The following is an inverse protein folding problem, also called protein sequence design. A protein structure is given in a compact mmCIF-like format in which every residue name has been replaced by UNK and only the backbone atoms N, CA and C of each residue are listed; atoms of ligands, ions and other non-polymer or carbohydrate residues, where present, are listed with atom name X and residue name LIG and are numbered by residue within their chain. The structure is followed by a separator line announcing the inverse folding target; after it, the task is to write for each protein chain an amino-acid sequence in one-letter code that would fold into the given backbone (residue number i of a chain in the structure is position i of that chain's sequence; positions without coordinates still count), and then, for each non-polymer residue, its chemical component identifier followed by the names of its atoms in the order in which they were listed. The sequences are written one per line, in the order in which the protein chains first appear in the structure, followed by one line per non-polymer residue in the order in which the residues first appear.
data_IF_787356618364
#
_entry.id   IF_787356618364
#
_cell.length_a   1.000
_cell.length_b   1.000
_cell.length_c   1.000
_cell.angle_alpha   90.00
_cell.angle_beta   90.00
_cell.angle_gamma   90.00
#
_symmetry.space_group_name_H-M   'P 1'
#
loop_
_entity.id
_entity.type
_entity.pdbx_description
1 polymer ?
#
# COMPACT_ATOMS: atom_id res chain seq x y z
N UNK A 1 -4.48 -6.67 -0.16
CA UNK A 1 -3.47 -7.14 0.37
C UNK A 1 -3.79 -8.72 0.84
N UNK A 2 -2.51 -9.03 1.34
CA UNK A 2 -2.85 -10.45 2.22
C UNK A 2 -1.72 -10.74 3.20
N UNK A 3 -1.95 -11.51 4.21
CA UNK A 3 -0.96 -11.28 5.13
C UNK A 3 0.18 -11.87 4.59
N UNK A 4 0.54 -12.70 4.06
CA UNK A 4 2.08 -12.91 3.04
C UNK A 4 2.75 -11.50 2.94
N UNK A 5 1.77 -10.28 2.17
CA UNK A 5 2.64 -9.02 1.64
C UNK A 5 2.24 -8.04 3.34
N UNK A 6 2.28 -8.12 4.14
CA UNK A 6 2.03 -7.63 5.38
C UNK A 6 3.27 -8.18 6.24
N UNK A 7 3.84 -9.22 6.05
CA UNK A 7 5.00 -10.03 6.75
C UNK A 7 6.32 -9.97 5.95
N UNK A 8 5.76 -9.45 4.40
CA UNK A 8 7.03 -9.56 3.92
C UNK A 8 7.82 -8.08 3.56
N UNK A 9 6.50 -7.01 4.02
CA UNK A 9 6.85 -5.58 4.11
C UNK A 9 7.54 -4.98 5.40
N UNK A 10 7.28 -5.87 6.69
CA UNK A 10 7.80 -6.02 7.45
C UNK A 10 8.94 -6.76 7.78
N UNK A 11 9.28 -7.45 6.97
CA UNK A 11 10.82 -8.35 6.73
C UNK A 11 10.74 -9.64 8.19
N UNK A 12 9.09 -9.90 8.17
CA UNK A 12 8.71 -10.94 9.10
C UNK A 12 9.41 -12.48 8.42
N UNK A 13 9.60 -13.64 8.46
CA UNK A 13 9.18 -14.89 7.87
C UNK A 13 8.05 -15.51 7.66
N UNK A 14 7.64 -16.24 6.56
CA UNK A 14 6.45 -16.99 6.46
C UNK A 14 5.90 -17.67 7.40
N UNK A 15 6.81 -18.17 8.08
CA UNK A 15 6.86 -19.36 9.03
C UNK A 15 6.05 -19.14 10.17
N UNK A 16 5.58 -17.55 10.24
CA UNK A 16 4.51 -17.22 11.15
C UNK A 16 3.03 -17.42 10.70
N UNK A 17 3.34 -18.13 9.45
CA UNK A 17 1.58 -18.14 8.71
C UNK A 17 1.29 -19.40 9.00
N UNK A 18 0.16 -19.89 9.95
CA UNK A 18 -0.30 -21.06 9.87
C UNK A 18 -0.75 -22.25 9.19
N UNK A 19 -0.87 -21.53 8.26
CA UNK A 19 -1.76 -22.15 6.68
C UNK A 19 -1.28 -21.08 5.52
N UNK A 20 -1.10 -21.81 4.13
CA UNK A 20 -0.23 -21.51 3.02
C UNK A 20 -1.93 -20.99 2.42
N UNK A 21 -2.85 -21.33 2.87
CA UNK A 21 -4.44 -21.35 2.45
C UNK A 21 -4.56 -19.38 3.10
N UNK A 22 -4.55 -19.28 3.94
CA UNK A 22 -4.85 -18.27 4.94
C UNK A 22 -3.28 -16.82 4.32
N UNK A 23 -2.34 -17.48 4.02
CA UNK A 23 -1.54 -16.67 3.51
C UNK A 23 -2.10 -15.87 1.70
N UNK A 24 -2.60 -16.11 1.19
CA UNK A 24 -2.99 -15.73 -0.53
C UNK A 24 -4.69 -15.13 -0.20
N UNK A 25 -5.42 -15.50 1.20
CA UNK A 25 -6.50 -14.30 1.10
C UNK A 25 -6.38 -12.77 1.15
N UNK A 26 -7.20 -12.35 0.23
CA UNK A 26 -7.12 -11.03 0.26
C UNK A 26 -8.05 -10.92 0.87
N UNK A 27 -7.17 -9.18 1.96
CA UNK A 27 -8.20 -8.30 2.62
C UNK A 27 -8.47 -6.91 1.70
N UNK A 28 -9.77 -6.56 2.29
CA UNK A 28 -9.78 -4.78 1.85
C UNK A 28 -9.70 -4.14 3.02
N UNK A 29 -9.72 -4.22 3.69
CA UNK A 29 -9.23 -3.69 4.84
C UNK A 29 -9.15 -4.43 6.19
N UNK A 30 -8.74 -3.05 6.90
CA UNK A 30 -8.11 -3.47 8.23
C UNK A 30 -8.54 -2.97 9.48
N UNK A 31 -9.00 -3.54 10.67
CA UNK A 31 -9.48 -2.56 11.50
C UNK A 31 -8.94 -3.52 13.41
N UNK A 32 -9.31 -2.18 14.09
CA UNK A 32 -8.97 -3.37 15.17
C UNK A 32 -10.36 -4.18 16.04
N UNK A 33 -9.76 -4.70 16.60
CA UNK A 33 -11.48 -5.47 17.35
C UNK A 33 -11.29 -5.50 18.49
N UNK A 34 -12.59 -5.45 19.11
CA UNK A 34 -13.02 -5.24 20.56
C UNK A 34 -14.38 -6.42 20.47
N UNK A 35 -14.88 -6.43 21.70
CA UNK A 35 -16.02 -7.30 22.13
C UNK A 35 -16.91 -6.60 21.76
N UNK A 36 -17.96 -7.36 20.72
CA UNK A 36 -19.00 -6.24 20.08
C UNK A 36 -18.80 -5.72 18.56
N UNK A 37 -17.54 -5.85 18.09
CA UNK A 37 -16.88 -5.18 16.69
C UNK A 37 -17.88 -6.03 15.92
N UNK A 38 -18.42 -5.23 14.82
CA UNK A 38 -19.19 -5.89 13.80
C UNK A 38 -18.20 -6.50 13.15
N UNK A 39 -18.07 -7.35 12.41
CA UNK A 39 -17.27 -8.33 11.26
C UNK A 39 -17.70 -8.26 10.32
N UNK A 40 -16.79 -7.81 9.14
CA UNK A 40 -17.06 -7.59 7.92
C UNK A 40 -16.01 -8.95 7.24
N UNK A 41 -16.79 -9.32 6.15
CA UNK A 41 -15.61 -10.41 5.12
C UNK A 41 -14.41 -9.52 4.80
N UNK A 42 -13.62 -10.18 4.67
CA UNK A 42 -12.77 -10.33 3.65
C UNK A 42 -11.63 -8.86 4.76
N UNK A 43 -11.70 -8.77 5.73
CA UNK A 43 -11.34 -7.61 6.36
C UNK A 43 -10.26 -8.52 7.94
N UNK A 44 -8.94 -7.97 7.94
CA UNK A 44 -8.12 -8.52 8.98
C UNK A 44 -8.53 -7.79 10.08
N UNK A 45 -8.32 -8.33 10.95
CA UNK A 45 -8.71 -7.62 12.41
C UNK A 45 -7.34 -7.61 13.01
N UNK A 46 -6.94 -6.66 14.00
CA UNK A 46 -5.93 -6.70 14.66
C UNK A 46 -6.71 -7.31 16.65
N UNK A 47 -5.99 -8.41 16.86
CA UNK A 47 -6.50 -8.07 18.78
C UNK A 47 -5.41 -8.43 19.38
N UNK A 48 -5.35 -8.09 20.70
CA UNK A 48 -4.62 -7.90 21.40
C UNK A 48 -4.92 -9.02 22.41
N UNK A 49 -4.22 -9.86 23.30
CA UNK A 49 -3.88 -10.82 24.13
C UNK A 49 -3.28 -11.95 24.25
N UNK A 50 -3.80 -13.24 25.12
CA UNK A 50 -3.15 -14.25 24.96
C UNK A 50 -4.11 -15.65 24.15
N UNK A 51 -5.27 -15.28 23.64
CA UNK A 51 -5.58 -16.04 22.64
C UNK A 51 -6.51 -15.65 21.26
N UNK A 52 -6.72 -16.16 20.46
CA UNK A 52 -7.74 -15.82 19.51
C UNK A 52 -9.40 -15.33 19.79
N UNK A 53 -9.64 -14.57 19.84
CA UNK A 53 -11.24 -14.52 19.57
C UNK A 53 -12.24 -15.00 19.10
N UNK A 54 -13.22 -15.73 20.04
CA UNK A 54 -13.72 -16.83 19.02
C UNK A 54 -14.55 -16.41 18.10
N UNK A 55 -15.02 -15.33 17.82
CA UNK A 55 -15.51 -14.16 17.23
C UNK A 55 -15.18 -14.21 15.63
N UNK A 56 -13.55 -14.86 15.91
CA UNK A 56 -12.91 -14.44 14.76
C UNK A 56 -12.03 -15.97 13.87
N UNK A 57 -12.68 -17.04 14.97
CA UNK A 57 -12.05 -18.34 14.45
C UNK A 57 -13.23 -19.21 13.82
N UNK A 58 -13.73 -18.68 12.40
CA UNK A 58 -14.44 -19.94 11.33
C UNK A 58 -14.93 -18.94 10.30
N UNK A 59 -14.35 -17.93 10.16
CA UNK A 59 -15.10 -16.98 9.27
C UNK A 59 -14.23 -16.88 8.10
N UNK A 60 -14.56 -15.96 7.35
CA UNK A 60 -13.57 -15.28 6.22
C UNK A 60 -12.61 -13.77 6.32
N UNK A 61 -12.20 -14.20 7.89
CA UNK A 61 -11.68 -12.98 8.48
C UNK A 61 -10.02 -13.01 8.47
N UNK A 62 -9.25 -12.51 8.78
CA UNK A 62 -7.89 -12.73 8.75
C UNK A 62 -7.54 -11.96 10.42
N UNK A 63 -6.69 -12.84 10.94
CA UNK A 63 -6.34 -12.53 12.84
C UNK A 63 -5.16 -12.16 12.85
N UNK A 64 -4.68 -10.96 13.27
CA UNK A 64 -3.35 -10.57 13.63
C UNK A 64 -3.46 -10.62 15.30
N UNK A 65 -2.82 -11.92 15.68
CA UNK A 65 -2.90 -11.60 17.22
C UNK A 65 -1.61 -10.96 17.72
N UNK A 66 -1.39 -9.96 19.07
CA UNK A 66 -0.62 -8.79 19.38
C UNK A 66 -0.13 -10.01 20.58
N UNK A 67 0.51 -10.11 21.17
CA UNK A 67 0.82 -11.03 22.27
C UNK A 67 0.83 -9.42 23.43
N UNK A 68 0.69 -9.54 24.67
CA UNK A 68 0.38 -8.93 25.75
C UNK A 68 2.47 -8.68 25.92
N UNK A 69 3.31 -7.44 26.44
CA UNK A 69 4.42 -8.02 26.82
C UNK A 69 5.21 -9.35 27.52
N UNK A 70 3.87 -8.78 28.62
CA UNK A 70 3.94 -10.21 29.72
C UNK A 70 2.76 -11.02 29.50
N UNK A 71 3.11 -12.40 28.65
CA UNK A 71 1.87 -13.66 28.98
C UNK A 71 2.87 -14.22 27.87
N UNK A 72 2.24 -15.57 27.70
CA UNK A 72 2.17 -16.58 26.37
C UNK A 72 0.83 -16.97 26.07
N UNK A 73 0.68 -16.34 24.35
CA UNK A 73 -0.20 -17.08 23.38
C UNK A 73 -0.61 -18.24 24.34
N UNK A 74 -2.24 -18.76 24.40
CA UNK A 74 -2.73 -19.97 24.96
C UNK A 74 -3.40 -20.62 23.89
N UNK A 75 -4.15 -21.80 23.71
CA UNK A 75 -4.93 -22.08 22.93
C UNK A 75 -4.17 -22.10 21.24
N UNK A 76 -4.89 -23.22 20.42
CA UNK A 76 -4.90 -23.43 19.04
C UNK A 76 -4.80 -22.28 18.12
N UNK A 77 -4.12 -22.05 17.39
CA UNK A 77 -4.26 -20.63 16.08
C UNK A 77 -4.70 -20.97 15.40
N UNK A 78 -5.96 -20.15 15.24
CA UNK A 78 -6.92 -20.61 14.15
C UNK A 78 -6.12 -20.22 12.50
N UNK A 79 -6.65 -21.13 11.36
CA UNK A 79 -5.84 -20.93 10.08
C UNK A 79 -5.74 -19.47 9.17
N UNK A 80 -6.34 -18.80 9.68
CA UNK A 80 -6.27 -17.70 9.15
C UNK A 80 -5.21 -17.05 10.41
N UNK A 81 -4.62 -17.22 10.89
CA UNK A 81 -4.30 -15.94 12.26
C UNK A 81 -2.67 -15.95 12.03
N UNK A 82 -2.05 -14.70 11.96
CA UNK A 82 -1.09 -14.60 12.23
C UNK A 82 -0.75 -13.99 13.73
N UNK A 83 0.53 -14.57 14.60
CA UNK A 83 0.88 -14.47 15.74
C UNK A 83 2.20 -13.14 15.42
N UNK A 84 1.74 -12.13 15.86
CA UNK A 84 2.91 -11.17 15.58
C UNK A 84 3.81 -11.56 16.58
N UNK A 85 5.07 -10.77 16.15
CA UNK A 85 6.41 -11.46 16.98
C UNK A 85 6.99 -10.43 18.12
N UNK A 86 5.92 -9.22 17.77
CA UNK A 86 6.52 -8.16 19.31
C UNK A 86 5.22 -7.87 19.76
N UNK A 87 5.67 -7.61 20.82
CA UNK A 87 4.55 -6.98 21.15
C UNK A 87 4.63 -5.12 21.04
N UNK A 88 3.50 -4.84 20.40
CA UNK A 88 3.59 -3.32 19.97
C UNK A 88 1.99 -2.74 20.21
N UNK A 89 1.81 -1.48 20.61
CA UNK A 89 0.08 -1.14 20.69
C UNK A 89 -0.64 -1.56 19.26
N UNK A 90 -1.78 -2.21 19.20
CA UNK A 90 -2.29 -2.53 18.02
C UNK A 90 -2.54 -1.25 17.28
N UNK A 91 -3.18 -0.17 17.60
CA UNK A 91 -2.94 1.10 16.80
C UNK A 91 -1.85 1.48 16.34
N UNK A 92 -0.51 1.34 16.58
CA UNK A 92 0.39 1.86 15.69
C UNK A 92 0.63 0.50 14.66
N UNK A 93 0.38 -0.86 15.28
CA UNK A 93 0.24 -1.70 13.97
C UNK A 93 -1.14 -1.33 12.65
N UNK A 94 -2.00 -1.01 13.45
CA UNK A 94 -3.07 -0.68 12.60
C UNK A 94 -2.67 0.67 11.41
N UNK A 95 -2.30 1.50 12.11
CA UNK A 95 -1.46 2.67 11.36
C UNK A 95 -0.56 2.72 10.12
N UNK A 96 0.35 1.31 10.75
CA UNK A 96 1.57 1.08 9.91
C UNK A 96 0.79 -0.07 8.70
N UNK A 97 0.04 -0.60 8.68
CA UNK A 97 -0.65 -1.70 7.82
C UNK A 97 -1.62 -0.58 6.86
N UNK A 98 -2.42 -0.21 7.36
CA UNK A 98 -3.13 0.76 7.00
C UNK A 98 -1.70 2.07 5.77
N UNK A 99 -1.10 2.72 6.09
CA UNK A 99 0.12 3.30 5.23
C UNK A 99 0.78 2.24 4.30
N UNK A 100 0.58 1.16 4.63
CA UNK A 100 1.49 0.43 3.74
C UNK A 100 0.52 -0.19 2.57
N UNK A 101 -0.92 -0.44 3.03
CA UNK A 101 -2.34 -0.67 1.98
C UNK A 101 -2.35 0.39 1.27
N UNK A 102 -2.31 1.72 1.53
CA UNK A 102 -2.19 3.39 0.95
C UNK A 102 -1.28 3.52 0.01
N UNK A 103 -0.07 3.11 -0.03
CA UNK A 103 1.04 3.23 -0.66
C UNK A 103 0.72 1.81 -1.85
N UNK A 104 0.72 0.93 -1.30
CA UNK A 104 0.17 -0.09 -2.70
C UNK A 104 -0.67 -0.03 -3.40
N UNK A 105 -1.97 0.44 -3.01
CA UNK A 105 -2.99 0.51 -4.06
C UNK A 105 -2.95 1.87 -4.92
N UNK A 106 -2.34 2.90 -4.25
CA UNK A 106 -2.07 4.16 -5.00
C UNK A 106 -0.86 3.31 -6.12
N UNK A 107 -0.08 3.03 -6.05
CA UNK A 107 1.02 2.60 -6.82
C UNK A 107 0.64 1.42 -7.88
N UNK A 108 -0.38 0.63 -7.78
CA UNK A 108 -0.96 -0.30 -8.41
C UNK A 108 -2.42 0.81 -9.31
N UNK A 109 -2.82 1.71 -8.71
CA UNK A 109 -3.65 2.73 -9.42
C UNK A 109 -2.26 3.30 -9.97
N UNK A 110 -1.91 4.02 -9.97
CA UNK A 110 -1.22 4.81 -10.96
C UNK A 110 0.16 4.09 -12.15
N UNK A 111 -0.17 2.87 -11.85
CA UNK A 111 1.02 1.56 -13.16
C UNK A 111 -0.39 1.23 -13.86
N UNK A 112 -1.73 1.24 -13.56
CA UNK A 112 -3.13 0.67 -14.32
C UNK A 112 -3.01 1.50 -15.17
N UNK A 113 -3.02 2.96 -14.93
CA UNK A 113 -3.63 4.34 -15.45
C UNK A 113 -2.75 4.46 -16.67
N UNK A 114 -1.29 4.24 -16.20
CA UNK A 114 0.01 4.46 -17.01
C UNK A 114 -0.28 3.49 -18.17
N UNK A 115 -0.63 1.88 -18.01
CA UNK A 115 -0.48 1.05 -18.73
C UNK A 115 -1.64 1.04 -19.77
N UNK A 116 -3.10 1.27 -19.00
CA UNK A 116 -3.91 1.66 -20.12
C UNK A 116 -3.84 2.72 -20.89
N UNK A 117 -3.12 3.70 -20.59
CA UNK A 117 -2.99 5.52 -21.63
C UNK A 117 -2.04 4.60 -22.90
N UNK A 118 -0.94 3.78 -22.23
CA UNK A 118 0.16 3.42 -23.64
C UNK A 118 -1.06 2.12 -24.40
N UNK A 119 -1.95 1.51 -23.56
CA UNK A 119 -2.89 0.63 -24.59
C UNK A 119 -3.57 1.09 -25.64
N UNK A 120 -4.05 2.01 -25.19
CA UNK A 120 -4.83 3.08 -26.03
C UNK A 120 -4.02 4.04 -26.89
N UNK A 121 -2.78 3.72 -27.31
CA UNK A 121 -1.79 4.49 -28.37
C UNK A 121 -1.80 6.04 -27.89
N UNK A 122 -1.75 6.17 -26.15
CA UNK A 122 -2.39 7.86 -25.96
C UNK A 122 -1.08 8.45 -26.63
N UNK A 123 -1.40 9.76 -26.77
CA UNK A 123 0.09 10.84 -27.17
C UNK A 123 0.69 10.61 -26.17
N UNK A 124 2.43 11.17 -26.40
CA UNK A 124 3.13 11.05 -25.39
C UNK A 124 2.66 12.28 -24.25
N UNK A 125 2.59 13.84 -25.02
CA UNK A 125 1.86 15.02 -24.41
C UNK A 125 0.51 14.02 -23.51
N UNK A 126 -0.37 13.46 -23.37
CA UNK A 126 -1.20 12.74 -22.69
C UNK A 126 -0.80 11.83 -21.18
N UNK A 127 0.40 11.18 -21.88
CA UNK A 127 1.00 10.33 -20.91
C UNK A 127 1.65 10.89 -20.17
N UNK A 128 2.13 12.44 -20.21
CA UNK A 128 3.11 13.09 -19.27
C UNK A 128 1.83 13.55 -18.43
N UNK A 129 1.01 14.53 -19.33
CA UNK A 129 -0.27 15.10 -18.14
C UNK A 129 -0.91 14.11 -17.30
N UNK A 130 -1.06 13.05 -17.63
CA UNK A 130 -1.49 11.85 -16.67
C UNK A 130 -0.57 11.55 -15.29
N UNK A 131 0.75 11.74 -16.30
CA UNK A 131 2.11 11.37 -15.20
C UNK A 131 2.33 12.73 -13.94
N UNK A 132 1.50 13.93 -14.21
CA UNK A 132 1.77 15.08 -13.96
C UNK A 132 0.66 14.99 -12.64
N UNK A 133 -0.56 14.38 -12.96
CA UNK A 133 -2.02 14.65 -12.30
C UNK A 133 -1.36 13.40 -11.24
N UNK A 134 -1.07 12.42 -11.85
CA UNK A 134 -0.43 11.04 -10.28
C UNK A 134 0.76 11.65 -9.69
N UNK A 135 1.47 12.23 -9.76
CA UNK A 135 2.63 12.72 -9.18
C UNK A 135 2.28 13.97 -8.17
N UNK A 136 1.35 14.68 -8.72
CA UNK A 136 1.01 15.71 -8.47
C UNK A 136 2.52 16.85 -8.28
N UNK A 137 2.91 16.82 -9.23
CA UNK A 137 4.17 17.22 -9.39
C UNK A 137 4.20 17.63 -10.89
N UNK A 138 4.73 19.02 -11.05
CA UNK A 138 5.52 18.89 -12.54
C UNK A 138 6.29 17.75 -13.38
N UNK A 139 5.85 17.68 -14.50
CA UNK A 139 6.87 16.56 -15.11
C UNK A 139 7.68 16.74 -16.52
N UNK A 140 8.34 16.54 -17.09
CA UNK A 140 9.71 16.94 -18.00
C UNK A 140 9.97 15.76 -18.55
N UNK A 141 9.70 15.60 -19.92
CA UNK A 141 10.57 14.46 -20.57
C UNK A 141 11.55 14.98 -21.31
N UNK A 142 12.71 14.36 -21.65
CA UNK A 142 13.62 15.06 -22.82
C UNK A 142 14.27 13.79 -23.52
N UNK A 143 14.61 14.10 -24.37
CA UNK A 143 15.48 12.61 -25.19
C UNK A 143 16.86 13.14 -24.85
N UNK A 144 17.88 11.90 -25.46
CA UNK A 144 19.15 12.07 -25.08
C UNK A 144 19.79 13.34 -25.12
N UNK A 145 19.70 13.69 -26.10
CA UNK A 145 20.32 15.50 -25.85
C UNK A 145 19.45 16.28 -25.20
N UNK A 146 18.95 16.18 -24.19
CA UNK A 146 18.12 16.96 -23.65
C UNK A 146 17.61 18.54 -24.41
N UNK A 147 16.79 17.73 -25.29
CA UNK A 147 15.68 18.64 -25.97
C UNK A 147 14.52 17.97 -24.87
N UNK A 148 13.15 18.86 -25.15
CA UNK A 148 11.92 18.96 -24.19
C UNK A 148 11.42 18.02 -25.40
N UNK A 149 10.90 16.53 -25.21
CA UNK A 149 9.78 16.16 -25.51
C UNK A 149 8.70 16.67 -25.25
N UNK A 150 8.37 16.52 -23.95
CA UNK A 150 6.93 17.04 -23.51
C UNK A 150 7.32 17.37 -21.91
N UNK A 151 6.13 18.26 -21.70
CA UNK A 151 5.98 18.68 -20.38
C UNK A 151 5.15 19.15 -20.12
N UNK A 152 4.67 19.05 -18.36
CA UNK A 152 3.29 19.43 -17.65
C UNK A 152 4.00 20.21 -16.66
N UNK A 153 2.82 21.11 -16.54
CA UNK A 153 3.22 21.76 -14.63
C UNK A 153 1.78 21.59 -14.38
N UNK A 154 2.07 20.57 -12.93
CA UNK A 154 0.86 20.15 -11.87
C UNK A 154 -0.01 21.91 -11.85
N UNK A 155 -1.07 22.38 -12.39
CA UNK A 155 -2.08 23.41 -12.20
C UNK A 155 -1.33 24.63 -11.56
N UNK A 156 0.31 24.74 -11.36
CA UNK A 156 0.49 25.72 -10.56
C UNK A 156 1.57 26.57 -11.62
N UNK A 157 1.54 27.55 -11.29
CA UNK A 157 2.37 28.53 -12.60
C UNK A 157 4.13 28.57 -11.57
N UNK A 158 4.69 27.46 -12.52
CA UNK A 158 5.87 27.25 -11.71
C UNK A 158 7.55 28.65 -12.21
N UNK A 159 7.39 29.27 -11.14
CA UNK A 159 8.39 29.94 -11.15
C UNK A 159 9.55 29.80 -10.66
N UNK A 160 10.02 28.41 -11.39
CA UNK A 160 11.20 28.21 -11.44
C UNK A 160 12.01 28.49 -12.87
N UNK A 161 13.42 28.93 -12.75
CA UNK A 161 13.89 29.43 -13.74
C UNK A 161 14.22 28.29 -14.77
N UNK A 162 14.67 27.03 -14.64
CA UNK A 162 15.10 26.10 -15.38
C UNK A 162 13.69 25.49 -16.15
N UNK A 163 12.46 25.41 -15.45
CA UNK A 163 11.29 25.42 -16.23
C UNK A 163 10.87 26.81 -17.22
N UNK A 164 11.05 27.95 -17.02
CA UNK A 164 11.06 28.88 -17.78
C UNK A 164 11.87 28.77 -18.96
N UNK A 165 13.26 28.33 -18.82
CA UNK A 165 14.09 28.66 -20.21
C UNK A 165 13.83 27.20 -20.80
N UNK A 166 13.30 25.79 -20.28
CA UNK A 166 12.84 24.45 -20.79
C UNK A 166 11.76 25.52 -21.84
N UNK A 167 10.67 25.93 -21.60
CA UNK A 167 9.59 26.21 -22.06
C UNK A 167 9.91 27.61 -23.42
N UNK A 168 11.34 28.09 -22.90
CA UNK A 168 11.50 29.03 -23.82
C UNK A 168 12.50 28.93 -24.95
N UNK A 169 13.30 27.89 -24.89
CA UNK A 169 13.88 27.52 -25.57
C UNK A 169 14.14 25.60 -26.52
N UNK A 170 13.16 25.00 -25.75
CA UNK A 170 12.54 23.57 -25.75
C UNK A 170 13.83 23.03 -25.48
N UNK A 171 14.67 23.07 -24.72
CA UNK A 171 16.19 22.05 -24.32
C UNK A 171 16.12 23.19 -23.00
N UNK A 172 17.10 21.66 -22.07
CA UNK A 172 17.69 22.37 -20.76
C UNK A 172 19.24 22.83 -21.31
N UNK A 173 19.28 24.66 -21.07
CA UNK A 173 20.63 24.74 -20.99
C UNK A 173 21.45 24.10 -20.05
N UNK A 174 22.98 24.24 -20.22
CA UNK A 174 24.17 23.81 -19.03
C UNK A 174 24.36 25.09 -18.39
#
# INVERSE_FOLDING_TARGET
FTLRSILSAFHYPEKLLQSTAAASMEYFGVNLYYPGTELFRHCLYLAEGTSVPEALTGGLYGCILIPPAEGRVTGPLAAETVLWPESVPAGVLLNRIQNLYLSTSSQSRMAHILMSALTLNASIGSLIHQAAGILQNAVLLLDPAYQVIAMEGFGCQIDDIFWQDCLTHGRVSE
#
